data_IF_517369988107
#
_entry.id   IF_517369988107
#
_cell.length_a   1.000
_cell.length_b   1.000
_cell.length_c   1.000
_cell.angle_alpha   90.00
_cell.angle_beta   90.00
_cell.angle_gamma   90.00
#
_symmetry.space_group_name_H-M   'P 1'
#
loop_
_entity.id
_entity.type
_entity.pdbx_description
1 polymer ?
#
# COMPACT_ATOMS: atom_id res chain seq x y z
N UNK A 1 -4.13 6.52 7.81
CA UNK A 1 -5.76 6.78 6.86
C UNK A 1 -6.72 5.68 8.03
N UNK A 2 -8.20 6.07 7.96
CA UNK A 2 -8.87 4.91 8.73
C UNK A 2 -9.83 4.66 7.70
N UNK A 3 -10.09 3.33 7.26
CA UNK A 3 -10.78 2.66 6.33
C UNK A 3 -12.41 2.68 6.79
N UNK A 4 -13.86 3.30 6.57
CA UNK A 4 -15.08 2.63 6.96
C UNK A 4 -15.32 1.16 6.35
N UNK A 5 -16.12 0.27 7.07
CA UNK A 5 -17.08 -0.88 7.10
C UNK A 5 -16.80 -1.30 5.72
N UNK A 6 -17.57 -0.10 4.98
CA UNK A 6 -18.05 -0.12 3.73
C UNK A 6 -17.25 1.07 3.17
N UNK A 7 -16.41 0.67 1.74
CA UNK A 7 -16.33 1.91 0.75
C UNK A 7 -16.15 1.46 -0.43
N UNK A 8 -16.85 2.83 -1.48
CA UNK A 8 -16.40 2.58 -3.04
C UNK A 8 -15.18 3.23 -3.54
N UNK A 9 -14.66 2.48 -4.51
CA UNK A 9 -13.68 2.05 -5.51
C UNK A 9 -13.05 3.58 -5.28
N UNK A 10 -14.05 4.50 -5.79
CA UNK A 10 -13.98 5.80 -5.91
C UNK A 10 -13.80 6.75 -4.68
N UNK A 11 -14.01 6.48 -3.46
CA UNK A 11 -13.65 7.18 -2.02
C UNK A 11 -12.56 6.82 -1.49
N UNK A 12 -11.87 5.93 -1.95
CA UNK A 12 -10.87 4.70 -1.63
C UNK A 12 -9.90 5.56 -2.15
N UNK A 13 -9.64 5.95 -3.14
CA UNK A 13 -8.94 6.60 -4.24
C UNK A 13 -8.94 7.92 -3.66
N UNK A 14 -9.75 8.35 -3.37
CA UNK A 14 -10.07 10.05 -2.94
C UNK A 14 -9.48 10.54 -1.60
N UNK A 15 -9.55 9.92 -0.86
CA UNK A 15 -8.91 9.64 0.10
C UNK A 15 -7.44 9.25 0.40
N UNK A 16 -6.80 8.55 -0.01
CA UNK A 16 -5.29 7.72 -0.76
C UNK A 16 -4.73 8.80 -1.49
N UNK A 17 -5.79 9.83 -2.65
CA UNK A 17 -5.33 10.79 -3.29
C UNK A 17 -4.31 10.44 -4.43
N UNK A 18 -5.23 8.89 -4.96
CA UNK A 18 -4.52 8.50 -5.95
C UNK A 18 -6.09 8.52 -6.98
N UNK A 19 -5.44 8.00 -8.29
CA UNK A 19 -6.18 7.94 -9.59
C UNK A 19 -7.52 6.83 -9.13
N UNK A 20 -8.80 6.57 -9.48
CA UNK A 20 -9.52 5.51 -9.18
C UNK A 20 -8.86 3.97 -10.18
N UNK A 21 -8.42 4.80 -11.45
CA UNK A 21 -7.95 3.41 -12.21
C UNK A 21 -6.89 2.84 -11.12
N UNK A 22 -5.98 3.19 -10.69
CA UNK A 22 -5.03 2.56 -9.96
C UNK A 22 -5.30 1.79 -9.12
N UNK A 23 -6.21 2.05 -8.49
CA UNK A 23 -7.31 1.40 -7.04
C UNK A 23 -7.74 0.37 -8.50
N UNK A 24 -8.31 0.29 -9.17
CA UNK A 24 -8.68 -0.70 -9.96
C UNK A 24 -8.20 -1.25 -10.24
N UNK A 25 -6.76 -0.97 -10.99
CA UNK A 25 -5.77 -1.91 -11.30
C UNK A 25 -5.06 -2.98 -10.15
N UNK A 26 -5.12 -2.51 -9.56
CA UNK A 26 -4.43 -3.09 -8.39
C UNK A 26 -5.42 -4.29 -7.87
N UNK A 27 -6.55 -4.13 -7.84
CA UNK A 27 -8.18 -4.80 -7.74
C UNK A 27 -8.01 -5.56 -8.82
N UNK A 28 -7.56 -5.35 -9.86
CA UNK A 28 -7.26 -6.96 -11.16
C UNK A 28 -6.09 -7.42 -10.61
N UNK A 29 -5.19 -6.69 -9.84
CA UNK A 29 -3.93 -7.69 -10.16
C UNK A 29 -4.73 -9.33 -8.95
N UNK A 30 -5.21 -8.54 -8.16
CA UNK A 30 -6.17 -9.44 -6.83
C UNK A 30 -6.83 -10.40 -7.63
N UNK A 31 -7.29 -10.37 -8.55
CA UNK A 31 -7.96 -10.95 -8.99
C UNK A 31 -9.88 -10.43 -9.09
N UNK A 32 -10.06 -9.32 -8.51
CA UNK A 32 -11.32 -8.76 -8.41
C UNK A 32 -11.61 -7.96 -9.10
N UNK A 33 -12.36 -8.43 -9.92
CA UNK A 33 -12.97 -6.88 -10.65
C UNK A 33 -14.07 -5.96 -10.23
N UNK A 34 -13.67 -4.89 -10.28
CA UNK A 34 -14.11 -3.72 -9.39
C UNK A 34 -14.80 -2.36 -10.34
N UNK A 35 -15.60 -1.79 -10.42
CA UNK A 35 -15.75 -0.75 -11.19
C UNK A 35 -15.54 0.75 -9.58
N UNK A 36 -15.53 1.79 -10.07
CA UNK A 36 -15.29 2.92 -9.40
C UNK A 36 -16.30 3.17 -8.51
N UNK A 37 -17.64 2.96 -9.22
CA UNK A 37 -18.29 2.50 -7.90
C UNK A 37 -19.19 1.44 -7.25
N UNK A 38 -18.32 0.48 -7.15
CA UNK A 38 -18.32 -0.80 -6.35
C UNK A 38 -17.33 -0.49 -4.88
N UNK A 39 -18.82 -1.22 -4.13
CA UNK A 39 -18.34 -1.20 -2.67
C UNK A 39 -17.57 -2.02 -2.50
N UNK A 40 -16.54 -1.87 -1.89
CA UNK A 40 -15.30 -3.12 -0.94
C UNK A 40 -15.78 -2.93 0.39
N UNK A 41 -15.86 -4.15 0.95
CA UNK A 41 -15.17 -4.17 2.48
C UNK A 41 -14.27 -3.32 2.90
N UNK A 42 -14.37 -3.47 3.92
CA UNK A 42 -13.08 -2.99 4.94
C UNK A 42 -11.24 -3.81 4.51
N UNK A 43 -11.86 -5.17 4.34
CA UNK A 43 -10.47 -6.00 4.45
C UNK A 43 -9.96 -5.67 2.90
N UNK A 44 -10.66 -5.64 1.91
CA UNK A 44 -10.84 -5.71 0.30
C UNK A 44 -9.83 -4.51 0.12
N UNK A 45 -10.25 -3.39 0.59
CA UNK A 45 -9.66 -2.25 0.64
C UNK A 45 -8.77 -1.69 1.29
N UNK A 46 -8.29 -2.05 2.83
CA UNK A 46 -6.98 -2.50 2.99
C UNK A 46 -6.14 -3.19 2.69
N UNK A 47 -6.18 -4.28 1.93
CA UNK A 47 -5.09 -4.89 0.75
C UNK A 47 -4.42 -3.93 0.05
N UNK A 48 -5.63 -3.10 -0.59
CA UNK A 48 -5.74 -2.68 -1.86
C UNK A 48 -4.31 -1.54 -1.48
N UNK A 49 -4.43 -0.52 -0.40
CA UNK A 49 -4.06 0.08 -0.03
C UNK A 49 -2.66 0.01 0.64
N UNK A 50 -2.36 -1.35 0.97
CA UNK A 50 -1.20 -1.71 1.62
C UNK A 50 -0.37 -2.27 0.05
N UNK A 51 -0.68 -2.26 -1.00
CA UNK A 51 -0.03 -2.67 -2.17
C UNK A 51 0.33 -1.27 -3.17
N UNK A 52 -0.68 -0.23 -2.30
CA UNK A 52 -0.21 1.39 -3.27
C UNK A 52 1.01 1.74 -1.82
N UNK A 53 1.42 1.02 -1.21
CA UNK A 53 2.12 1.62 -0.07
C UNK A 53 1.78 2.34 0.65
N UNK A 54 0.40 2.47 0.97
CA UNK A 54 0.16 3.72 2.03
C UNK A 54 -0.21 2.96 3.14
N UNK A 55 -0.42 3.55 3.97
CA UNK A 55 -0.45 3.28 5.48
C UNK A 55 -1.83 3.26 6.01
N UNK A 56 -2.70 1.88 6.18
CA UNK A 56 -4.01 2.26 7.07
C UNK A 56 -3.98 1.44 8.36
N UNK A 57 -4.70 2.38 9.29
CA UNK A 57 -4.82 2.81 10.95
C UNK A 57 -6.41 1.59 10.80
N UNK A 58 -6.14 0.37 11.14
CA UNK A 58 -7.32 -0.47 11.40
C UNK A 58 -7.97 -0.10 13.35
N UNK A 59 -8.71 0.17 13.26
CA UNK A 59 -9.29 0.70 14.70
C UNK A 59 -10.04 -0.51 15.45
N UNK A 60 -9.10 -1.37 15.29
CA UNK A 60 -9.31 -2.82 16.16
C UNK A 60 -8.04 -3.12 17.34
N UNK A 61 -8.09 -2.33 18.53
CA UNK A 61 -7.56 -2.99 19.52
C UNK A 61 -6.73 -3.19 19.92
N UNK A 62 -5.63 -3.73 19.51
CA UNK A 62 -4.08 -4.46 18.99
C UNK A 62 -3.08 -3.44 18.10
N UNK A 63 -2.49 -2.43 18.79
CA UNK A 63 -1.09 -2.40 18.34
C UNK A 63 -0.42 -3.09 17.84
N UNK A 64 0.87 -2.54 17.13
CA UNK A 64 1.89 -3.07 16.60
C UNK A 64 1.79 -4.01 15.35
N UNK A 65 2.51 -4.03 14.32
CA UNK A 65 3.71 -4.44 13.86
C UNK A 65 4.23 -3.33 12.84
N UNK A 66 4.93 -2.58 11.97
CA UNK A 66 6.35 -2.47 12.05
C UNK A 66 6.83 -2.53 10.48
N UNK A 67 7.59 -2.00 9.59
CA UNK A 67 8.39 -1.36 8.95
C UNK A 67 8.31 -2.94 7.42
N UNK A 68 8.08 -1.90 6.48
CA UNK A 68 8.64 -2.82 5.51
C UNK A 68 9.21 -1.38 4.53
N UNK A 69 11.06 -2.01 4.73
CA UNK A 69 12.15 -1.43 4.19
C UNK A 69 11.92 -1.53 2.73
N UNK A 70 12.67 0.26 2.35
CA UNK A 70 13.65 0.26 1.05
C UNK A 70 13.87 -1.06 0.42
N UNK A 71 13.37 -1.04 -0.72
CA UNK A 71 13.82 -1.73 -1.95
C UNK A 71 14.01 -1.11 -3.06
N UNK A 72 16.15 -1.23 -2.55
CA UNK A 72 17.17 -0.87 -3.69
C UNK A 72 18.18 -1.07 -2.99
N UNK A 73 18.51 -2.23 -2.62
CA UNK A 73 20.20 -2.79 -2.63
C UNK A 73 20.54 -2.40 -4.06
N UNK A 74 21.35 -1.33 -4.25
CA UNK A 74 22.10 -1.54 -5.52
C UNK A 74 23.63 -0.92 -5.74
N UNK A 75 24.39 -1.71 -5.11
CA UNK A 75 25.96 -1.85 -4.72
C UNK A 75 26.47 -1.41 -3.61
N UNK A 76 27.33 -2.63 -3.15
CA UNK A 76 27.34 -2.73 -2.60
C UNK A 76 29.20 -2.78 -3.12
N UNK A 77 30.07 -1.69 -3.23
CA UNK A 77 31.21 -2.12 -3.88
C UNK A 77 32.03 -0.98 -3.29
N UNK A 78 32.66 -1.92 -2.07
CA UNK A 78 33.63 -1.16 -0.75
C UNK A 78 34.56 -0.31 -2.01
N UNK A 79 35.27 0.58 -1.42
CA UNK A 79 36.55 1.02 -1.99
C UNK A 79 37.17 0.57 -0.90
N UNK A 80 38.57 -0.21 -1.06
CA UNK A 80 39.67 -0.44 -0.25
C UNK A 80 40.64 0.29 -0.16
N UNK A 81 41.07 0.96 0.99
CA UNK A 81 41.73 2.12 0.98
C UNK A 81 43.13 2.21 2.01
N UNK A 82 44.14 0.82 1.29
CA UNK A 82 45.39 0.58 2.33
C UNK A 82 46.14 1.59 2.00
N UNK A 83 46.52 1.86 3.19
CA UNK A 83 47.32 3.15 3.19
C UNK A 83 48.07 2.75 5.04
N UNK A 84 49.32 3.19 5.49
CA UNK A 84 50.92 3.14 4.37
C UNK A 84 51.67 1.98 5.17
N UNK A 85 53.13 2.16 4.30
CA UNK A 85 54.26 1.36 5.23
C UNK A 85 54.99 2.35 3.75
#
# INVERSE_FOLDING_TARGET
>A
MSIPENITVGDLAQQMAVKAGEVIKELMNLGVMATINQMLDQDTATLVVEELGHRVVLKSKEEVEERLEETLASQEGTPNPEHPS
#
